data_IF_218343877515
#
_entry.id   IF_218343877515
#
_cell.length_a   1.000
_cell.length_b   1.000
_cell.length_c   1.000
_cell.angle_alpha   90.00
_cell.angle_beta   90.00
_cell.angle_gamma   90.00
#
_symmetry.space_group_name_H-M   'P 1'
#
loop_
_entity.id
_entity.type
_entity.pdbx_description
1 polymer ?
#
# COMPACT_ATOMS: atom_id res chain seq x y z
N UNK A 1 -6.36 -8.08 14.66
CA UNK A 1 -5.92 -7.38 13.83
C UNK A 1 -5.32 -8.17 12.75
N UNK A 2 -4.12 -8.66 13.56
CA UNK A 2 -2.39 -9.12 13.25
C UNK A 2 -2.88 -10.39 12.68
N UNK A 3 -3.67 -10.96 12.72
CA UNK A 3 -4.12 -12.62 12.31
C UNK A 3 -4.55 -12.35 11.13
N UNK A 4 -5.34 -11.36 10.83
CA UNK A 4 -5.78 -11.12 9.56
C UNK A 4 -5.24 -10.67 7.99
N UNK A 5 -4.04 -10.01 8.80
CA UNK A 5 -3.30 -8.87 7.47
C UNK A 5 -2.08 -8.94 8.11
N UNK A 6 -1.27 -10.13 8.53
CA UNK A 6 0.08 -9.81 8.60
C UNK A 6 0.90 -9.69 7.67
N UNK A 7 1.18 -9.59 6.55
CA UNK A 7 2.47 -9.12 5.75
C UNK A 7 1.80 -7.44 5.41
N UNK A 8 0.46 -6.96 5.64
CA UNK A 8 0.36 -5.58 5.46
C UNK A 8 0.97 -5.16 6.89
N UNK A 9 0.74 -5.75 7.50
CA UNK A 9 1.24 -5.18 8.92
C UNK A 9 2.90 -5.21 9.22
N UNK A 10 3.29 -6.16 8.18
CA UNK A 10 4.99 -6.02 8.89
C UNK A 10 5.36 -4.94 7.63
N UNK A 11 4.73 -4.76 6.47
CA UNK A 11 5.06 -4.14 5.19
C UNK A 11 4.53 -2.57 5.84
N UNK A 12 3.77 -1.80 6.15
CA UNK A 12 3.54 -0.60 7.06
C UNK A 12 4.31 -0.37 7.81
N UNK A 13 4.29 -1.65 9.01
CA UNK A 13 5.44 -0.83 9.99
C UNK A 13 7.09 -0.91 9.67
N UNK A 14 7.52 -1.96 8.20
CA UNK A 14 8.69 -1.38 7.58
C UNK A 14 8.89 0.00 6.66
N UNK A 15 7.66 0.27 6.51
CA UNK A 15 7.96 1.65 6.06
C UNK A 15 7.97 2.91 7.10
N UNK A 16 7.28 2.80 7.92
CA UNK A 16 7.54 3.83 9.12
C UNK A 16 8.79 3.75 9.47
N UNK A 17 9.87 2.18 10.05
CA UNK A 17 10.93 2.33 10.46
C UNK A 17 11.89 2.76 9.51
N UNK A 18 12.04 2.43 7.99
CA UNK A 18 12.73 3.46 7.37
C UNK A 18 12.48 4.58 6.67
N UNK A 19 11.33 5.45 6.77
CA UNK A 19 10.58 6.34 6.82
C UNK A 19 11.41 7.59 8.05
N UNK A 20 11.94 6.84 8.89
CA UNK A 20 12.10 7.61 10.09
C UNK A 20 13.89 7.27 11.01
N UNK A 21 14.23 6.00 10.12
CA UNK A 21 15.60 5.38 10.75
C UNK A 21 16.84 6.55 10.06
N UNK A 22 17.81 6.87 10.75
CA UNK A 22 19.23 7.63 10.05
C UNK A 22 19.55 6.30 8.79
N UNK A 23 19.22 6.89 7.53
CA UNK A 23 20.18 6.13 6.32
C UNK A 23 21.33 6.58 6.69
N UNK A 24 22.90 5.88 6.53
CA UNK A 24 23.72 6.79 6.30
C UNK A 24 24.18 6.84 4.87
N UNK A 25 24.77 8.07 4.36
CA UNK A 25 25.13 8.12 3.12
C UNK A 25 25.79 7.29 2.28
N UNK A 26 24.76 6.32 1.33
CA UNK A 26 25.32 5.22 0.52
C UNK A 26 25.85 6.09 -0.84
N UNK A 27 26.58 5.32 -1.66
CA UNK A 27 27.17 5.26 -2.98
C UNK A 27 25.84 5.62 -4.20
N UNK A 28 24.35 5.07 -3.47
CA UNK A 28 23.56 5.38 -4.39
C UNK A 28 22.29 6.19 -4.26
N UNK A 29 23.38 7.14 -3.35
CA UNK A 29 22.42 8.81 -3.31
C UNK A 29 22.73 9.41 -4.48
N UNK A 30 23.71 9.54 -5.22
CA UNK A 30 24.24 9.60 -6.38
C UNK A 30 23.47 9.65 -7.73
N UNK A 31 23.19 8.45 -7.62
CA UNK A 31 21.70 8.14 -8.55
C UNK A 31 20.68 8.90 -8.18
N UNK A 32 20.24 9.91 -9.72
CA UNK A 32 19.11 10.91 -9.78
C UNK A 32 18.02 10.09 -9.28
N UNK A 33 16.92 10.53 -8.38
CA UNK A 33 15.33 10.18 -7.91
C UNK A 33 15.74 8.57 -7.08
N UNK A 34 16.75 8.13 -7.00
CA UNK A 34 16.60 6.92 -6.18
C UNK A 34 15.56 6.70 -4.92
N UNK A 35 15.74 7.82 -4.58
CA UNK A 35 14.59 7.66 -3.15
C UNK A 35 13.60 7.40 -3.72
N UNK A 36 13.05 8.27 -4.94
CA UNK A 36 12.08 8.31 -5.33
C UNK A 36 11.29 7.15 -5.87
N UNK A 37 12.15 6.35 -6.93
CA UNK A 37 12.18 5.03 -7.01
C UNK A 37 11.87 4.07 -5.43
N UNK A 38 12.66 4.16 -4.65
CA UNK A 38 12.29 3.70 -3.75
C UNK A 38 11.06 3.84 -2.49
N UNK A 39 10.60 5.07 -2.57
CA UNK A 39 9.12 5.41 -2.09
C UNK A 39 8.38 4.74 -3.16
N UNK A 40 8.46 4.86 -4.26
CA UNK A 40 7.47 4.50 -5.75
C UNK A 40 7.44 2.53 -5.28
N UNK A 41 8.40 2.05 -5.10
CA UNK A 41 8.20 0.11 -4.96
C UNK A 41 7.75 -0.05 -3.71
N UNK A 42 8.18 0.77 -2.69
CA UNK A 42 8.02 0.75 -1.65
C UNK A 42 6.49 0.79 -1.15
N UNK A 43 5.41 1.90 -1.92
CA UNK A 43 4.49 1.78 -1.23
C UNK A 43 3.33 1.06 -2.29
N UNK A 44 4.11 0.55 -3.84
CA UNK A 44 3.62 -0.14 -4.73
C UNK A 44 3.22 -1.40 -4.21
N UNK A 45 4.05 -1.94 -3.52
CA UNK A 45 4.40 -3.69 -2.99
C UNK A 45 3.49 -3.49 -1.80
N UNK A 46 3.13 -2.48 -1.12
CA UNK A 46 2.51 -2.30 0.05
C UNK A 46 0.82 -2.20 -0.46
N UNK A 47 1.09 -1.36 -1.42
CA UNK A 47 -0.78 -1.48 -1.75
C UNK A 47 -1.54 -2.61 -2.39
N UNK A 48 -0.31 -3.04 -3.25
CA UNK A 48 -0.61 -4.89 -3.94
C UNK A 48 -1.12 -5.96 -2.66
N UNK A 49 0.08 -5.88 -1.76
CA UNK A 49 -0.18 -7.18 -0.70
C UNK A 49 -2.08 -6.71 0.00
N UNK A 50 -1.72 -5.43 0.57
CA UNK A 50 -3.31 -4.57 1.05
C UNK A 50 -4.42 -5.24 0.41
N UNK A 51 -4.52 -4.45 -0.52
CA UNK A 51 -5.49 -5.38 -1.95
C UNK A 51 -5.74 -6.74 -2.00
N UNK A 52 -4.70 -7.81 -2.15
CA UNK A 52 -4.74 -9.05 -2.04
C UNK A 52 -5.29 -10.46 -0.85
N UNK A 53 -4.85 -9.23 0.38
CA UNK A 53 -5.25 -9.74 1.79
C UNK A 53 -6.89 -9.21 1.86
N UNK A 54 -7.36 -8.09 1.15
CA UNK A 54 -8.42 -7.89 1.39
C UNK A 54 -9.55 -8.73 0.69
N UNK A 55 -9.03 -8.78 -0.51
CA UNK A 55 -9.96 -9.73 -1.36
C UNK A 55 -9.86 -11.04 -1.11
N UNK A 56 -8.45 -11.67 -0.39
CA UNK A 56 -8.79 -12.87 0.60
C UNK A 56 -9.73 -12.98 1.59
N UNK A 57 -9.40 -11.98 2.49
CA UNK A 57 -11.02 -11.82 3.67
C UNK A 57 -12.09 -11.84 3.03
N UNK A 58 -12.19 -10.67 1.77
CA UNK A 58 -13.93 -10.52 1.55
C UNK A 58 -14.27 -11.84 0.52
N UNK A 59 -13.69 -13.06 0.35
CA UNK A 59 -13.54 -14.05 -0.40
C UNK A 59 -14.08 -14.75 0.78
N UNK A 60 -13.11 -15.17 1.75
CA UNK A 60 -13.61 -15.72 3.07
C UNK A 60 -14.78 -16.01 3.98
N UNK A 61 -14.86 -14.33 3.84
CA UNK A 61 -16.34 -14.03 4.54
C UNK A 61 -17.79 -14.03 3.34
N UNK A 62 -17.61 -13.92 2.02
CA UNK A 62 -18.91 -14.81 1.59
C UNK A 62 -19.15 -15.72 1.58
N UNK A 63 -18.02 -16.93 1.42
CA UNK A 63 -18.00 -18.10 1.46
C UNK A 63 -19.29 -18.32 2.64
N UNK A 64 -19.45 -17.71 3.36
CA UNK A 64 -20.59 -18.29 4.50
C UNK A 64 -21.90 -17.72 4.65
N UNK A 65 -22.36 -16.54 3.53
CA UNK A 65 -23.11 -15.82 3.69
C UNK A 65 -24.02 -15.64 1.91
N UNK A 66 -24.55 -16.93 1.32
CA UNK A 66 -24.73 -17.12 -0.36
C UNK A 66 -26.01 -16.46 -0.49
N UNK A 67 -26.66 -15.60 0.15
CA UNK A 67 -27.84 -15.07 -0.18
C UNK A 67 -27.94 -13.87 -0.50
N UNK A 68 -26.99 -13.19 -0.43
CA UNK A 68 -26.67 -11.96 -0.81
C UNK A 68 -25.89 -11.32 -1.91
N UNK A 69 -26.28 -10.94 -3.15
CA UNK A 69 -25.76 -11.32 -4.47
C UNK A 69 -25.43 -9.92 -4.89
N UNK A 70 -26.40 -9.29 -5.44
CA UNK A 70 -26.60 -8.10 -5.80
C UNK A 70 -26.32 -6.77 -5.92
N UNK A 71 -26.50 -6.24 -4.59
CA UNK A 71 -25.73 -4.74 -4.29
C UNK A 71 -24.96 -4.40 -3.39
N UNK A 72 -24.09 -5.77 -3.12
CA UNK A 72 -23.35 -5.80 -2.48
C UNK A 72 -21.21 -5.44 -3.25
N UNK A 73 -21.28 -5.85 -4.08
CA UNK A 73 -20.38 -6.08 -5.32
C UNK A 73 -19.55 -4.82 -5.06
N UNK A 74 -20.20 -3.62 -5.45
CA UNK A 74 -19.74 -1.94 -5.82
C UNK A 74 -19.18 -1.49 -4.27
N UNK A 75 -20.13 -1.54 -3.05
CA UNK A 75 -19.71 -1.73 -1.56
C UNK A 75 -18.50 -2.19 -1.02
N UNK A 76 -18.52 -3.30 -1.42
CA UNK A 76 -17.31 -4.42 -1.27
C UNK A 76 -15.87 -3.51 -1.96
N UNK A 77 -16.47 -3.21 -3.40
CA UNK A 77 -15.05 -2.78 -4.38
C UNK A 77 -14.61 -1.06 -3.57
N UNK A 78 -15.76 0.13 -3.17
CA UNK A 78 -15.41 0.80 -2.15
C UNK A 78 -14.36 0.62 -0.92
N UNK A 79 -14.82 -0.22 -0.74
CA UNK A 79 -14.18 -0.51 0.65
C UNK A 79 -13.13 -0.94 0.20
N UNK A 80 -12.27 -2.09 -0.01
CA UNK A 80 -11.50 -2.01 -0.83
C UNK A 80 -10.65 -1.35 -1.38
N UNK A 81 -10.98 -0.35 -1.90
CA UNK A 81 -10.24 0.79 -2.46
C UNK A 81 -9.76 2.37 -1.77
N UNK A 82 -10.99 2.43 -0.55
CA UNK A 82 -10.36 2.74 0.38
C UNK A 82 -8.94 2.04 1.49
N UNK A 83 -9.30 0.91 1.51
CA UNK A 83 -8.39 0.40 2.37
C UNK A 83 -7.04 0.15 1.63
N UNK A 84 -6.81 -0.32 0.36
CA UNK A 84 -5.69 -0.58 -0.01
C UNK A 84 -5.01 0.47 -0.91
N UNK A 85 -5.61 2.18 -1.45
CA UNK A 85 -5.37 3.35 -1.38
C UNK A 85 -5.71 4.13 -0.69
N UNK A 86 -7.05 4.61 -0.48
CA UNK A 86 -6.96 5.88 0.35
C UNK A 86 -5.99 5.89 1.31
N UNK A 87 -5.99 4.95 2.16
CA UNK A 87 -5.62 4.86 3.76
C UNK A 87 -4.10 5.27 3.74
N UNK A 88 -3.51 3.89 2.73
CA UNK A 88 -1.95 4.16 2.57
C UNK A 88 -1.37 5.82 2.38
N UNK A 89 -2.32 6.20 1.01
CA UNK A 89 -1.99 7.40 0.46
C UNK A 89 -1.99 9.07 1.67
N UNK A 90 -3.58 8.51 2.57
CA UNK A 90 -2.93 9.53 3.79
C UNK A 90 -2.39 9.43 4.50
N UNK A 91 -1.76 7.73 4.75
CA UNK A 91 -0.66 7.89 6.18
C UNK A 91 0.84 8.29 5.39
N UNK A 92 1.18 8.23 3.93
CA UNK A 92 2.15 8.70 3.95
C UNK A 92 1.99 10.52 3.56
N UNK A 93 0.88 10.96 3.41
CA UNK A 93 1.19 12.15 3.69
C UNK A 93 0.87 12.64 5.01
N UNK A 94 0.75 12.23 5.97
CA UNK A 94 1.21 12.19 7.50
C UNK A 94 2.27 12.13 7.65
N UNK A 95 3.34 10.82 7.29
CA UNK A 95 4.83 10.61 7.28
C UNK A 95 5.48 11.73 6.84
N UNK A 96 5.10 12.26 5.83
CA UNK A 96 5.97 13.73 4.92
C UNK A 96 5.81 14.89 6.11
N UNK A 97 4.47 14.95 6.71
CA UNK A 97 4.13 16.15 7.86
C UNK A 97 5.31 16.32 8.84
N UNK A 98 4.82 14.40 9.27
CA UNK A 98 5.71 13.96 10.74
C UNK A 98 7.18 14.24 10.34
N UNK A 99 8.04 14.16 9.19
CA UNK A 99 9.12 14.00 8.62
C UNK A 99 9.86 15.54 8.81
N UNK A 100 9.00 16.64 8.02
CA UNK A 100 9.21 18.18 8.14
C UNK A 100 9.46 18.80 9.74
N UNK A 101 7.95 17.95 10.69
CA UNK A 101 7.95 18.54 12.02
C UNK A 101 9.05 18.05 13.11
N UNK A 102 8.83 16.61 12.63
CA UNK A 102 9.24 16.13 14.36
C UNK A 102 11.09 15.26 13.86
N UNK A 103 11.85 15.66 12.72
CA UNK A 103 12.99 15.28 12.77
C UNK A 103 14.30 16.29 13.13
N UNK A 104 13.78 17.43 13.51
CA UNK A 104 14.59 18.25 13.51
C UNK A 104 15.76 18.89 12.17
N UNK A 105 15.01 18.69 11.29
CA UNK A 105 15.67 19.54 10.53
C UNK A 105 16.53 18.19 9.38
N UNK A 106 17.06 16.74 10.35
CA UNK A 106 17.29 15.57 9.00
C UNK A 106 16.82 15.30 7.98
N UNK A 107 15.60 14.98 8.29
CA UNK A 107 14.65 15.09 6.66
C UNK A 107 13.66 16.23 6.38
N UNK A 108 13.73 16.41 5.14
CA UNK A 108 12.65 17.20 4.63
C UNK A 108 11.32 16.75 4.04
N UNK A 109 10.36 16.89 4.69
CA UNK A 109 9.08 16.37 3.87
C UNK A 109 8.76 16.49 2.68
N UNK A 110 9.08 16.14 1.25
CA UNK A 110 9.38 16.44 -0.03
C UNK A 110 7.88 16.02 -0.66
N UNK A 111 7.43 16.70 -1.26
CA UNK A 111 6.07 16.60 -2.68
C UNK A 111 6.04 15.70 -3.38
N UNK A 112 7.27 15.66 -3.49
CA UNK A 112 7.98 14.67 -4.75
C UNK A 112 7.55 13.24 -4.22
N UNK A 113 8.22 12.95 -3.09
CA UNK A 113 8.06 11.83 -1.92
C UNK A 113 6.68 11.36 -2.23
N UNK A 114 6.03 12.04 -1.72
CA UNK A 114 4.61 12.22 -1.57
C UNK A 114 3.57 12.09 -3.34
N UNK A 115 4.48 12.22 -4.06
CA UNK A 115 3.76 11.87 -5.43
C UNK A 115 4.45 10.76 -5.83
N UNK A 116 5.06 10.05 -5.30
CA UNK A 116 6.09 8.96 -5.85
C UNK A 116 5.40 7.78 -5.23
N UNK A 117 5.00 8.29 -3.71
CA UNK A 117 3.90 6.83 -2.64
C UNK A 117 3.05 6.96 -3.18
N UNK A 118 2.16 8.36 -4.13
CA UNK A 118 0.80 8.33 -4.28
C UNK A 118 0.66 7.04 -5.92
N UNK A 119 1.31 7.13 -6.80
CA UNK A 119 2.29 6.58 -8.52
C UNK A 119 2.02 5.50 -7.21
N UNK A 120 2.89 5.09 -6.78
CA UNK A 120 3.35 3.55 -6.37
C UNK A 120 1.96 3.11 -5.98
N UNK A 121 1.31 3.82 -4.44
CA UNK A 121 -0.12 3.00 -4.57
C UNK A 121 -1.18 2.97 -5.25
N UNK A 122 -1.02 3.91 -6.42
CA UNK A 122 -1.86 3.25 -7.87
C UNK A 122 -1.37 2.34 -8.30
N UNK A 123 -0.33 2.35 -8.86
CA UNK A 123 0.43 0.86 -9.61
C UNK A 123 0.00 -0.36 -8.56
N UNK A 124 0.06 -0.07 -7.27
CA UNK A 124 0.34 -1.42 -6.35
C UNK A 124 -1.00 -2.07 -6.53
N UNK A 125 -2.53 -0.84 -6.53
CA UNK A 125 -3.83 -1.39 -6.19
C UNK A 125 -3.97 -2.39 -7.46
N UNK A 126 -3.41 -1.25 -8.74
CA UNK A 126 -3.79 -1.86 -10.40
C UNK A 126 -3.29 -3.44 -10.84
N UNK A 127 -2.26 -3.25 -10.20
CA UNK A 127 -1.53 -4.38 -10.00
C UNK A 127 -1.94 -5.74 -8.92
N UNK A 128 -2.68 -5.59 -8.09
CA UNK A 128 -3.27 -6.34 -7.04
C UNK A 128 -4.55 -6.29 -7.97
N UNK A 129 -5.15 -5.91 -8.63
CA UNK A 129 -6.69 -5.88 -9.34
C UNK A 129 -6.39 -6.99 -10.33
N UNK A 130 -5.10 -6.73 -11.43
CA UNK A 130 -4.91 -7.79 -12.35
C UNK A 130 -4.56 -9.17 -11.97
N UNK A 131 -3.55 -9.15 -10.85
CA UNK A 131 -3.23 -10.10 -10.02
C UNK A 131 -4.14 -10.88 -9.96
N UNK A 132 -5.54 -10.65 -9.09
CA UNK A 132 -6.68 -11.50 -8.56
C UNK A 132 -7.64 -11.52 -9.53
N UNK A 133 -7.38 -11.03 -10.82
CA UNK A 133 -8.07 -11.39 -11.88
C UNK A 133 -7.61 -12.25 -12.83
N UNK A 134 -6.35 -12.73 -13.46
CA UNK A 134 -5.58 -13.82 -12.89
C UNK A 134 -5.45 -14.81 -12.45
N UNK A 135 -5.58 -15.06 -11.25
CA UNK A 135 -5.32 -16.05 -10.28
C UNK A 135 -7.20 -16.82 -10.60
N UNK A 136 -8.28 -15.40 -10.70
CA UNK A 136 -9.92 -16.13 -10.94
C UNK A 136 -9.82 -17.22 -12.24
N UNK A 137 -9.20 -16.72 -13.16
CA UNK A 137 -8.99 -17.64 -14.34
C UNK A 137 -8.56 -18.99 -14.13
N UNK A 138 -7.22 -18.48 -13.75
CA UNK A 138 -6.83 -20.00 -13.74
C UNK A 138 -7.32 -21.25 -13.01
N UNK A 139 -8.07 -20.60 -12.23
CA UNK A 139 -9.02 -21.23 -11.41
C UNK A 139 -10.43 -22.00 -11.46
N UNK A 140 -10.76 -21.47 -12.75
CA UNK A 140 -11.76 -21.82 -13.06
C UNK A 140 -11.33 -23.19 -14.61
N UNK A 141 -10.91 -22.72 -15.05
CA UNK A 141 -10.25 -23.92 -16.14
C UNK A 141 -9.37 -25.04 -15.36
#
# INVERSE_FOLDING_TARGET
MLRFYPLSCLFIAAIWIACFMNVPETPLDNVAFMDKWTHLVMYGSTCAIIFIENRRHDIKSKGRDIEKQGHDKAKSMRRLLFYSWLLPVLMSGLIEILQATCTGGRRSGDWLDFAANTTGATIGVVTGILLAKCLATCRRG
#
